data_IF_672554978103
#
_entry.id   IF_672554978103
#
_cell.length_a   1.000
_cell.length_b   1.000
_cell.length_c   1.000
_cell.angle_alpha   90.00
_cell.angle_beta   90.00
_cell.angle_gamma   90.00
#
_symmetry.space_group_name_H-M   'P 1'
#
loop_
_entity.id
_entity.type
_entity.pdbx_description
1 polymer ?
#
# COMPACT_ATOMS: atom_id res chain seq x y z
N UNK A 1 -9.56 -0.17 22.86
CA UNK A 1 -9.30 -1.84 23.07
C UNK A 1 -7.86 -1.80 22.88
N UNK A 2 -6.84 -2.28 23.54
CA UNK A 2 -5.15 -2.11 23.15
C UNK A 2 -5.71 -3.40 22.46
N UNK A 3 -4.68 -3.50 21.51
CA UNK A 3 -4.25 -4.82 20.67
C UNK A 3 -3.45 -5.07 21.20
N UNK A 4 -3.10 -6.30 22.47
CA UNK A 4 -2.10 -6.68 22.98
C UNK A 4 -1.47 -7.57 21.09
N UNK A 5 -0.31 -6.84 21.31
CA UNK A 5 0.71 -7.83 20.02
C UNK A 5 0.63 -9.15 20.18
N UNK A 6 -0.35 -9.71 18.91
CA UNK A 6 -0.52 -11.41 19.55
C UNK A 6 0.58 -11.61 18.65
N UNK A 7 1.66 -11.08 17.83
CA UNK A 7 3.13 -12.09 16.69
C UNK A 7 4.34 -11.07 18.00
N UNK A 8 5.17 -11.86 17.25
CA UNK A 8 5.96 -11.17 17.44
C UNK A 8 6.63 -10.47 16.54
N UNK A 9 5.55 -10.25 15.09
CA UNK A 9 6.39 -9.51 14.08
C UNK A 9 5.55 -7.91 14.83
N UNK A 10 4.34 -8.46 15.42
CA UNK A 10 3.38 -6.82 16.14
C UNK A 10 4.45 -5.94 16.90
N UNK A 11 4.88 -6.61 18.00
CA UNK A 11 5.88 -6.11 18.59
C UNK A 11 7.27 -5.45 18.33
N UNK A 12 7.48 -5.88 17.05
CA UNK A 12 8.63 -5.02 16.32
C UNK A 12 7.77 -3.60 15.79
N UNK A 13 6.85 -3.58 14.68
CA UNK A 13 6.37 -2.66 14.69
C UNK A 13 5.79 -1.78 15.53
N UNK A 14 5.67 -2.12 17.18
CA UNK A 14 5.41 -1.02 17.80
C UNK A 14 6.84 -0.58 18.86
N UNK A 15 7.82 -1.35 18.56
CA UNK A 15 9.23 -0.67 18.70
C UNK A 15 9.52 0.22 17.80
N UNK A 16 9.02 -0.31 16.34
CA UNK A 16 9.88 0.68 15.15
C UNK A 16 9.45 2.15 14.91
N UNK A 17 7.22 2.11 15.93
CA UNK A 17 6.95 3.11 16.03
C UNK A 17 7.04 3.81 17.14
N UNK A 18 7.78 3.48 18.42
CA UNK A 18 8.09 4.15 19.63
C UNK A 18 8.67 5.73 19.44
N UNK A 19 9.32 5.63 18.46
CA UNK A 19 9.97 7.18 18.10
C UNK A 19 8.92 8.15 18.13
N UNK A 20 7.90 7.73 16.98
CA UNK A 20 6.90 8.82 16.88
C UNK A 20 5.29 9.27 17.95
N UNK A 21 5.83 8.36 19.11
CA UNK A 21 5.33 7.88 20.46
C UNK A 21 5.67 9.22 21.28
N UNK A 22 6.88 9.45 21.11
CA UNK A 22 7.62 10.44 22.13
C UNK A 22 7.19 11.80 21.57
N UNK A 23 6.95 11.94 20.00
CA UNK A 23 6.78 13.10 19.54
C UNK A 23 5.91 14.20 19.99
N UNK A 24 6.06 15.09 20.39
CA UNK A 24 4.17 16.09 20.80
C UNK A 24 3.54 16.22 19.43
N UNK A 25 2.58 16.60 19.62
CA UNK A 25 1.26 16.47 18.85
C UNK A 25 1.98 17.70 17.31
N UNK A 26 2.28 18.76 17.61
CA UNK A 26 3.26 19.64 16.69
C UNK A 26 4.22 19.38 16.03
N UNK A 27 5.38 18.77 16.54
CA UNK A 27 6.30 17.60 16.17
C UNK A 27 6.21 16.50 15.11
N UNK A 28 4.97 15.90 15.44
CA UNK A 28 4.38 14.82 14.89
C UNK A 28 4.09 15.23 13.36
N UNK A 29 3.06 16.27 13.72
CA UNK A 29 2.30 17.07 12.73
C UNK A 29 3.16 17.61 11.47
N UNK A 30 4.20 18.41 11.68
CA UNK A 30 5.45 19.24 11.09
C UNK A 30 6.14 17.98 10.35
N UNK A 31 6.36 16.92 10.61
CA UNK A 31 6.82 15.70 10.46
C UNK A 31 6.25 14.82 9.48
N UNK A 32 5.46 14.49 9.74
CA UNK A 32 4.26 14.35 8.38
C UNK A 32 4.15 15.44 7.02
N UNK A 33 4.32 16.24 7.49
CA UNK A 33 3.87 17.26 6.47
C UNK A 33 5.34 17.48 5.09
N UNK A 34 6.03 17.52 6.40
CA UNK A 34 7.42 17.65 5.72
C UNK A 34 7.80 16.51 4.76
N UNK A 35 7.17 14.92 5.34
CA UNK A 35 7.46 13.81 4.71
C UNK A 35 6.70 13.76 3.53
N UNK A 36 5.29 13.82 3.57
CA UNK A 36 4.16 14.02 2.39
C UNK A 36 4.98 15.15 1.02
N UNK A 37 5.96 15.96 1.79
CA UNK A 37 6.62 17.38 0.55
C UNK A 37 7.58 16.60 -0.32
N UNK A 38 8.33 15.55 0.35
CA UNK A 38 9.37 14.32 -0.03
C UNK A 38 8.50 13.04 -0.71
N UNK A 39 7.87 12.83 -0.87
CA UNK A 39 6.59 12.05 -1.23
C UNK A 39 6.44 12.51 -3.02
N UNK A 40 6.00 13.71 -3.08
CA UNK A 40 5.66 14.44 -4.10
C UNK A 40 6.31 13.94 -5.00
N UNK A 41 5.19 14.33 -6.30
CA UNK A 41 6.21 13.91 -7.61
C UNK A 41 6.26 12.29 -8.31
N UNK A 42 6.25 11.15 -7.50
CA UNK A 42 6.99 9.74 -7.45
C UNK A 42 6.03 8.88 -7.32
N UNK A 43 5.86 7.58 -7.54
CA UNK A 43 5.07 6.25 -7.49
C UNK A 43 6.71 5.57 -6.94
N UNK A 44 5.74 5.17 -5.52
CA UNK A 44 6.64 4.56 -4.31
C UNK A 44 6.61 3.29 -4.02
N UNK A 45 7.63 2.52 -4.42
CA UNK A 45 7.46 1.35 -3.22
C UNK A 45 6.53 1.24 -1.99
N UNK A 46 6.00 0.60 -1.28
CA UNK A 46 5.31 -0.01 -0.38
C UNK A 46 6.37 -0.40 0.21
N UNK A 47 7.26 -1.16 -0.19
CA UNK A 47 8.77 -1.90 0.78
C UNK A 47 10.12 -0.27 1.33
N UNK A 48 9.26 0.81 0.27
CA UNK A 48 10.30 1.94 0.53
C UNK A 48 10.18 2.26 2.38
N UNK A 49 11.47 2.26 2.61
CA UNK A 49 11.93 2.60 3.90
C UNK A 49 11.48 4.18 4.58
N UNK A 50 11.46 5.29 3.89
CA UNK A 50 10.65 6.58 4.02
C UNK A 50 8.87 6.17 4.22
N UNK A 51 8.68 5.55 2.93
CA UNK A 51 7.04 5.54 3.26
C UNK A 51 6.74 4.17 4.74
N UNK A 52 7.34 3.69 5.20
CA UNK A 52 7.39 2.70 6.16
C UNK A 52 7.41 3.21 7.55
N UNK A 53 8.55 4.29 7.51
CA UNK A 53 8.83 5.24 8.60
C UNK A 53 7.65 6.72 8.46
N UNK A 54 6.98 6.61 7.34
CA UNK A 54 5.52 7.71 7.16
C UNK A 54 4.85 6.85 8.07
N UNK A 55 4.25 5.37 7.27
CA UNK A 55 3.01 5.19 7.94
C UNK A 55 2.89 4.59 9.71
N UNK A 56 4.19 4.34 9.97
CA UNK A 56 4.06 4.26 11.56
C UNK A 56 3.70 5.41 12.25
N UNK A 57 4.09 6.15 11.84
CA UNK A 57 4.20 7.66 12.05
C UNK A 57 2.51 8.31 12.10
N UNK A 58 2.13 8.19 10.57
CA UNK A 58 0.23 7.97 10.38
C UNK A 58 0.06 7.31 10.77
N UNK A 59 -0.29 6.32 11.57
CA UNK A 59 -0.90 5.49 12.14
C UNK A 59 -1.20 6.18 13.80
N UNK A 60 0.18 6.46 14.52
CA UNK A 60 -0.05 7.12 15.82
C UNK A 60 -0.76 8.59 15.30
N UNK A 61 -0.51 8.86 14.36
CA UNK A 61 -1.36 10.50 14.07
C UNK A 61 -2.77 10.25 13.81
N UNK A 62 -3.34 9.47 13.13
CA UNK A 62 -4.54 8.68 13.00
C UNK A 62 -5.19 8.25 14.52
N UNK A 63 -4.69 7.93 15.76
CA UNK A 63 -5.00 7.57 16.74
C UNK A 63 -5.11 9.24 17.42
N UNK A 64 -4.31 10.24 17.26
CA UNK A 64 -4.44 11.13 17.70
C UNK A 64 -4.80 12.25 17.13
N UNK A 65 -5.72 12.17 15.96
CA UNK A 65 -6.56 12.87 15.58
C UNK A 65 -5.53 14.35 15.19
N UNK A 66 -4.38 14.26 14.28
CA UNK A 66 -3.43 15.43 14.21
C UNK A 66 -3.69 16.10 13.59
N UNK A 67 -4.21 15.05 12.19
CA UNK A 67 -5.03 16.56 10.89
C UNK A 67 -6.24 16.92 11.26
N UNK A 68 -7.02 16.96 12.31
CA UNK A 68 -8.26 17.46 12.80
C UNK A 68 -7.87 18.84 13.64
N UNK A 69 -6.70 18.31 14.24
CA UNK A 69 -6.23 19.22 14.73
C UNK A 69 -5.32 20.82 14.26
N UNK A 70 -5.69 20.54 12.92
CA UNK A 70 -5.31 21.69 12.20
C UNK A 70 -4.06 22.77 12.69
N UNK A 71 -2.97 21.79 13.46
CA UNK A 71 -1.22 22.58 14.24
C UNK A 71 -0.75 22.85 12.62
N UNK A 72 -0.80 21.99 11.31
CA UNK A 72 0.25 22.42 10.36
C UNK A 72 -0.41 22.89 9.31
N UNK A 73 -0.03 23.15 7.95
CA UNK A 73 -0.90 23.23 6.42
C UNK A 73 0.32 21.74 5.96
N UNK A 74 -0.92 20.85 6.16
CA UNK A 74 -0.37 19.66 4.60
C UNK A 74 0.13 20.44 3.44
N UNK A 75 0.88 19.60 2.80
CA UNK A 75 1.44 20.15 1.17
C UNK A 75 0.28 20.71 0.41
N UNK A 76 0.05 21.64 -0.68
CA UNK A 76 -0.97 21.94 -1.38
C UNK A 76 -1.38 21.01 -2.37
N UNK A 77 -0.47 20.06 -2.78
CA UNK A 77 -1.28 19.31 -3.36
C UNK A 77 -1.66 17.94 -3.32
N UNK A 78 -1.51 18.02 -1.69
CA UNK A 78 -2.44 16.80 -1.45
C UNK A 78 -4.06 16.77 -0.77
N UNK A 79 -4.81 16.35 -1.58
CA UNK A 79 -6.29 16.74 -1.18
C UNK A 79 -6.64 15.87 0.17
N UNK A 80 -7.51 16.62 0.81
CA UNK A 80 -8.39 15.15 2.10
C UNK A 80 -8.72 14.48 1.41
N UNK A 81 -8.65 13.13 2.28
CA UNK A 81 -8.86 11.75 1.92
C UNK A 81 -10.57 11.58 2.46
N UNK A 82 -11.27 11.25 2.31
CA UNK A 82 -12.99 10.85 2.71
C UNK A 82 -12.47 10.29 3.89
N UNK A 83 -12.07 9.45 3.90
CA UNK A 83 -12.36 8.18 4.94
C UNK A 83 -11.59 8.88 6.22
N UNK A 84 -10.67 9.65 5.98
CA UNK A 84 -10.05 10.35 7.88
C UNK A 84 -9.65 11.55 7.53
N UNK A 85 -9.68 12.32 6.74
CA UNK A 85 -9.39 13.99 6.60
C UNK A 85 -7.76 14.25 6.44
N UNK A 86 -7.37 13.05 6.67
CA UNK A 86 -5.89 13.14 6.66
C UNK A 86 -5.30 13.96 4.85
N UNK A 87 -4.18 13.91 4.71
CA UNK A 87 -3.50 14.23 3.48
C UNK A 87 -3.79 13.02 2.80
N UNK A 88 -4.34 12.95 1.41
CA UNK A 88 -4.56 11.75 0.45
C UNK A 88 -3.62 10.82 -0.12
N UNK A 89 -3.15 9.96 0.55
CA UNK A 89 -1.80 9.04 -0.12
C UNK A 89 -2.44 7.95 0.20
N UNK A 90 -2.72 7.65 -1.38
CA UNK A 90 -3.62 5.94 -1.80
C UNK A 90 -1.99 4.82 -2.03
N UNK A 91 -2.60 4.28 -2.19
CA UNK A 91 -2.07 2.43 -2.26
C UNK A 91 -2.92 1.78 -3.01
N UNK A 92 -1.96 1.29 -3.99
CA UNK A 92 -2.48 0.56 -4.79
C UNK A 92 -2.02 -1.10 -4.96
N UNK A 93 -2.77 -2.21 -4.26
CA UNK A 93 -2.80 -2.94 -4.17
C UNK A 93 -3.56 -4.25 -5.16
N UNK A 94 -2.86 -5.10 -4.97
CA UNK A 94 -3.66 -6.42 -6.06
C UNK A 94 -4.92 -6.68 -6.20
N UNK A 95 -5.74 -6.45 -4.53
CA UNK A 95 -6.74 -6.53 -4.84
C UNK A 95 -7.75 -5.21 -5.04
N UNK A 96 -7.27 -4.24 -5.57
CA UNK A 96 -7.57 -3.07 -5.93
C UNK A 96 -9.34 -3.27 -6.18
N UNK A 97 -9.53 -4.02 -6.85
CA UNK A 97 -11.11 -4.27 -7.03
C UNK A 97 -12.18 -4.01 -6.00
N UNK A 98 -11.49 -4.57 -5.09
CA UNK A 98 -12.60 -5.19 -3.86
C UNK A 98 -12.40 -3.65 -2.42
N UNK A 99 -10.97 -3.36 -2.76
CA UNK A 99 -10.89 -2.02 -1.23
C UNK A 99 -10.35 -1.24 -2.01
N UNK A 100 -10.62 -0.67 -3.54
CA UNK A 100 -10.36 0.14 -4.34
C UNK A 100 -8.81 0.81 -3.79
N UNK A 101 -8.50 1.96 -3.72
CA UNK A 101 -6.82 2.11 -3.34
C UNK A 101 -7.40 2.75 -1.82
N UNK A 102 -6.09 2.03 -1.15
CA UNK A 102 -5.95 1.89 0.24
C UNK A 102 -5.49 3.30 1.40
N UNK A 103 -5.80 3.99 1.64
CA UNK A 103 -5.11 5.24 2.76
C UNK A 103 -4.20 5.02 3.41
N UNK A 104 -3.14 5.44 3.44
CA UNK A 104 -1.71 4.91 4.03
C UNK A 104 -1.87 5.57 5.44
N UNK A 105 -2.82 6.66 5.90
CA UNK A 105 -3.07 7.40 7.03
C UNK A 105 -3.97 6.26 7.85
N UNK A 106 -5.38 5.53 7.47
CA UNK A 106 -5.74 4.94 8.13
C UNK A 106 -6.53 3.64 7.75
N UNK A 107 -5.46 3.51 6.31
CA UNK A 107 -5.97 1.57 5.86
C UNK A 107 -7.56 1.18 6.00
N UNK A 108 -8.30 2.57 5.47
CA UNK A 108 -9.70 2.28 4.92
C UNK A 108 -9.49 2.66 3.50
N UNK A 109 -10.43 2.45 2.28
CA UNK A 109 -10.70 2.61 1.47
C UNK A 109 -10.66 4.30 1.18
N UNK A 110 -9.25 4.86 0.58
CA UNK A 110 -9.57 6.30 0.24
C UNK A 110 -10.17 6.53 -0.94
N UNK A 111 -10.18 5.37 -2.07
CA UNK A 111 -10.50 6.14 -3.47
C UNK A 111 -11.44 4.47 -3.36
N UNK A 112 -13.08 4.46 -3.86
CA UNK A 112 -13.66 3.73 -4.22
C UNK A 112 -13.20 3.29 -5.98
N UNK A 113 -13.12 1.75 -6.28
CA UNK A 113 -12.24 1.49 -7.62
C UNK A 113 -13.64 2.20 -8.44
N UNK A 114 -14.89 2.31 -8.73
CA UNK A 114 -15.81 2.81 -8.99
C UNK A 114 -14.83 4.73 -9.62
N UNK A 115 -14.69 5.09 -8.21
CA UNK A 115 -14.16 6.68 -8.35
C UNK A 115 -13.01 6.55 -8.97
N UNK A 116 -12.28 5.83 -9.30
CA UNK A 116 -10.69 6.02 -9.79
C UNK A 116 -11.44 6.27 -11.55
N UNK A 117 -10.67 7.48 -12.19
CA UNK A 117 -10.35 7.48 -13.59
C UNK A 117 -10.66 6.73 -14.34
N UNK A 118 -11.41 7.01 -15.02
CA UNK A 118 -11.90 6.17 -16.48
C UNK A 118 -10.57 5.24 -17.40
N UNK A 119 -9.78 6.29 -17.57
CA UNK A 119 -8.50 5.68 -18.09
C UNK A 119 -7.69 4.68 -17.63
N UNK A 120 -7.63 4.89 -16.64
CA UNK A 120 -6.51 4.20 -15.44
C UNK A 120 -7.20 3.08 -14.79
N UNK A 121 -9.00 2.99 -14.99
CA UNK A 121 -9.44 2.17 -13.80
C UNK A 121 -9.45 1.00 -15.10
N UNK A 122 -9.55 0.89 -16.19
CA UNK A 122 -9.42 0.05 -17.09
C UNK A 122 -8.48 -0.98 -17.36
N UNK A 123 -6.90 0.13 -17.08
CA UNK A 123 -5.70 -0.65 -16.74
C UNK A 123 -5.83 -1.57 -15.66
N UNK A 124 -5.98 -0.86 -15.06
CA UNK A 124 -5.99 -1.72 -13.62
C UNK A 124 -6.66 -3.02 -13.56
N UNK A 125 -7.79 -2.62 -13.74
CA UNK A 125 -8.81 -4.13 -14.07
C UNK A 125 -8.24 -4.98 -14.55
N UNK A 126 -7.62 -4.88 -15.96
CA UNK A 126 -7.07 -5.67 -17.05
C UNK A 126 -5.99 -6.62 -15.88
N UNK A 127 -5.27 -5.76 -15.35
CA UNK A 127 -3.97 -6.27 -14.40
C UNK A 127 -4.52 -6.77 -13.13
N UNK A 128 -5.66 -6.40 -12.22
CA UNK A 128 -6.17 -7.41 -11.33
C UNK A 128 -6.55 -8.47 -11.67
N UNK A 129 -7.26 -8.55 -12.75
CA UNK A 129 -8.10 -9.78 -13.10
C UNK A 129 -7.39 -10.90 -13.97
N UNK A 130 -5.72 -10.62 -14.49
CA UNK A 130 -4.16 -11.23 -14.87
C UNK A 130 -4.05 -11.47 -13.59
N UNK A 131 -4.13 -10.89 -12.24
CA UNK A 131 -3.29 -10.91 -11.18
C UNK A 131 -3.94 -12.10 -10.07
N UNK A 132 -5.38 -12.20 -10.48
CA UNK A 132 -6.02 -12.69 -9.36
C UNK A 132 -5.64 -14.21 -9.79
N UNK A 133 -5.26 -15.17 -10.53
CA UNK A 133 -5.29 -16.56 -10.96
C UNK A 133 -4.51 -16.84 -10.82
N UNK A 134 -2.93 -16.19 -10.53
CA UNK A 134 -1.86 -16.49 -10.44
C UNK A 134 -1.44 -16.21 -9.27
N UNK A 135 -2.30 -15.15 -8.02
CA UNK A 135 -2.22 -15.19 -6.69
C UNK A 135 -2.76 -16.73 -6.20
N UNK A 136 -4.12 -17.26 -6.78
CA UNK A 136 -5.14 -18.30 -6.25
C UNK A 136 -4.28 -19.79 -6.46
N UNK A 137 -2.98 -19.44 -6.91
CA UNK A 137 -2.31 -20.99 -6.96
C UNK A 137 -1.78 -20.80 -5.63
N UNK A 138 -0.97 -20.16 -4.82
CA UNK A 138 -1.09 -19.95 -3.20
C UNK A 138 -2.16 -20.96 -2.48
N UNK A 139 -3.68 -20.55 -2.97
CA UNK A 139 -4.97 -21.26 -2.15
C UNK A 139 -5.46 -21.67 -3.00
N UNK A 140 -5.05 -22.63 -3.79
CA UNK A 140 -5.33 -23.98 -4.50
C UNK A 140 -5.68 -25.24 -2.85
N UNK A 141 -7.12 -25.60 -3.18
CA UNK A 141 -7.07 -26.91 -2.28
C UNK A 141 -6.61 -27.96 -2.74
N UNK A 142 -6.37 -28.93 -2.01
CA UNK A 142 -5.82 -30.48 -2.53
C UNK A 142 -5.86 -31.08 -3.99
N UNK A 143 -7.96 -31.28 -4.02
CA UNK A 143 -7.70 -31.35 -5.11
C UNK A 143 -7.22 -30.63 -6.53
N UNK A 144 -7.75 -29.00 -6.70
CA UNK A 144 -6.24 -28.31 -7.26
C UNK A 144 -4.74 -29.12 -7.45
N UNK A 145 -4.60 -29.08 -6.53
CA UNK A 145 -2.92 -29.59 -6.44
C UNK A 145 -2.63 -30.95 -7.38
N UNK A 146 -3.22 -31.78 -6.75
CA UNK A 146 -3.51 -33.41 -7.13
C UNK A 146 -4.02 -33.09 -8.65
N UNK A 147 -4.54 -32.35 -9.33
CA UNK A 147 -4.86 -32.04 -10.65
C UNK A 147 -3.88 -31.77 -11.84
N UNK A 148 -3.19 -30.54 -11.31
CA UNK A 148 -2.38 -30.02 -11.87
C UNK A 148 -0.79 -30.94 -11.50
N UNK A 149 -1.04 -32.19 -11.40
CA UNK A 149 0.60 -33.00 -11.66
C UNK A 149 1.55 -32.61 -10.54
N UNK A 150 2.09 -31.64 -10.75
CA UNK A 150 3.36 -31.04 -10.24
C UNK A 150 3.16 -29.43 -9.37
N UNK A 151 2.58 -29.32 -8.41
CA UNK A 151 2.06 -28.16 -7.37
C UNK A 151 3.44 -27.48 -7.31
N UNK A 152 4.39 -27.65 -7.10
CA UNK A 152 5.79 -27.12 -6.88
C UNK A 152 6.38 -26.15 -8.43
N UNK A 153 6.43 -26.78 -9.09
CA UNK A 153 6.57 -25.92 -10.38
C UNK A 153 5.38 -25.28 -10.62
N UNK A 154 3.66 -25.39 -10.26
CA UNK A 154 2.76 -24.40 -10.47
C UNK A 154 2.95 -23.23 -9.29
N UNK A 155 3.26 -23.68 -8.44
CA UNK A 155 3.76 -22.55 -7.32
C UNK A 155 4.88 -21.51 -7.99
N UNK A 156 5.88 -22.14 -8.36
CA UNK A 156 7.03 -21.23 -8.50
C UNK A 156 7.35 -20.02 -9.68
N UNK A 157 6.28 -21.16 -10.86
CA UNK A 157 5.10 -20.00 -12.01
C UNK A 157 4.51 -19.21 -11.43
N UNK A 158 3.94 -19.38 -11.08
CA UNK A 158 2.72 -18.25 -10.08
C UNK A 158 3.50 -17.20 -9.53
N UNK A 159 4.96 -17.42 -8.62
CA UNK A 159 5.56 -16.35 -8.03
C UNK A 159 6.16 -15.68 -9.57
N UNK A 160 6.88 -16.41 -10.17
CA UNK A 160 7.88 -15.72 -11.41
C UNK A 160 6.68 -14.64 -12.05
N UNK A 161 5.09 -15.14 -12.24
CA UNK A 161 4.21 -14.16 -12.94
C UNK A 161 3.67 -13.00 -12.46
N UNK A 162 3.88 -13.42 -10.68
CA UNK A 162 3.34 -12.36 -10.06
C UNK A 162 4.66 -11.27 -10.09
N UNK A 163 6.45 -11.45 -9.68
CA UNK A 163 7.02 -10.29 -9.94
C UNK A 163 6.87 -9.68 -10.94
N UNK A 164 6.64 -10.42 -12.15
CA UNK A 164 6.22 -9.70 -13.38
C UNK A 164 5.22 -9.13 -13.44
N UNK A 165 4.07 -9.21 -13.03
CA UNK A 165 3.09 -8.31 -12.80
C UNK A 165 3.08 -7.15 -11.99
N UNK A 166 3.86 -7.29 -10.80
CA UNK A 166 3.97 -6.14 -9.98
C UNK A 166 5.31 -5.16 -10.27
N UNK A 167 5.97 -5.91 -11.05
CA UNK A 167 6.83 -4.91 -11.71
C UNK A 167 6.32 -3.76 -12.55
N UNK A 168 5.45 -4.77 -13.92
CA UNK A 168 4.40 -3.87 -14.80
C UNK A 168 3.42 -3.20 -14.51
N UNK A 169 3.21 -3.14 -12.38
CA UNK A 169 2.26 -2.58 -11.74
C UNK A 169 3.07 -0.96 -11.38
N UNK A 170 3.99 -1.18 -10.92
CA UNK A 170 5.16 -0.21 -10.32
C UNK A 170 5.94 0.72 -11.63
N UNK A 171 5.91 -0.12 -12.80
CA UNK A 171 6.80 0.69 -13.85
C UNK A 171 5.87 1.45 -15.10
N UNK A 172 4.71 0.45 -15.28
CA UNK A 172 3.81 0.89 -16.45
C UNK A 172 2.29 1.95 -15.51
N UNK A 173 1.85 1.28 -14.50
CA UNK A 173 0.74 1.61 -14.16
C UNK A 173 0.31 2.97 -13.14
N UNK A 174 1.60 2.59 -12.02
CA UNK A 174 1.36 3.47 -10.78
C UNK A 174 2.15 4.72 -11.45
N UNK A 175 2.80 4.96 -12.28
CA UNK A 175 3.33 6.11 -12.99
C UNK A 175 2.20 7.08 -13.16
N UNK A 176 1.53 6.47 -13.80
CA UNK A 176 -0.02 6.97 -14.65
C UNK A 176 -0.94 7.74 -13.40
N UNK A 177 -1.09 7.19 -12.08
CA UNK A 177 -1.59 7.94 -11.18
C UNK A 177 -1.15 8.97 -10.62
N UNK A 178 -0.27 9.53 -11.45
CA UNK A 178 0.61 10.93 -10.97
C UNK A 178 -0.39 12.41 -11.64
N UNK A 179 -1.19 11.93 -12.66
CA UNK A 179 -1.70 12.76 -13.16
C UNK A 179 -3.42 13.37 -12.18
N UNK A 180 -3.01 12.20 -11.46
CA UNK A 180 -4.31 12.66 -10.86
C UNK A 180 -4.43 13.02 -9.05
N UNK A 181 -2.88 12.17 -8.44
CA UNK A 181 -3.09 12.11 -7.27
C UNK A 181 -1.34 12.79 -6.96
N UNK A 182 -0.56 13.50 -6.06
CA UNK A 182 0.39 14.15 -6.24
C UNK A 182 1.64 12.87 -5.98
N UNK A 183 1.31 12.17 -5.14
CA UNK A 183 1.64 10.67 -5.04
C UNK A 183 1.26 9.65 -5.11
N UNK A 184 1.29 8.15 -5.41
CA UNK A 184 0.89 7.27 -5.16
C UNK A 184 1.85 5.87 -4.63
N UNK A 185 1.08 5.29 -3.85
CA UNK A 185 1.90 4.04 -2.93
C UNK A 185 1.68 2.88 -3.90
N UNK A 186 2.60 2.16 -4.11
CA UNK A 186 2.35 0.17 -4.59
C UNK A 186 2.93 -0.56 -3.99
N UNK A 187 2.18 -1.96 -3.68
CA UNK A 187 1.95 -3.31 -3.38
C UNK A 187 3.41 -3.53 -4.12
N UNK A 188 4.74 -3.80 -3.60
CA UNK A 188 5.67 -4.41 -4.20
C UNK A 188 5.60 -5.85 -3.85
N UNK A 189 5.09 -6.65 -3.26
CA UNK A 189 5.36 -7.97 -2.33
C UNK A 189 3.96 -8.81 -2.63
N UNK A 190 3.81 -10.30 -2.32
CA UNK A 190 3.65 -11.16 -2.24
C UNK A 190 3.52 -12.14 -1.71
N UNK A 191 3.21 -12.17 -0.19
CA UNK A 191 3.54 -12.96 0.69
C UNK A 191 2.75 -14.11 0.59
N UNK A 192 1.68 -14.27 -0.12
CA UNK A 192 1.18 -15.78 -0.26
C UNK A 192 2.35 -16.57 -1.33
N UNK A 193 2.65 -16.21 -2.56
CA UNK A 193 3.85 -16.37 -3.29
C UNK A 193 5.35 -16.57 -2.66
N UNK A 194 5.69 -16.18 -1.58
CA UNK A 194 7.00 -15.69 -1.08
C UNK A 194 7.80 -14.53 -2.13
N UNK A 195 6.41 -13.98 -3.01
CA UNK A 195 7.44 -12.84 -3.32
C UNK A 195 8.23 -11.68 -2.78
N UNK A 196 9.05 -11.42 -3.00
CA UNK A 196 9.55 -10.16 -2.01
C UNK A 196 9.98 -8.87 -2.64
N UNK A 197 9.87 -7.26 -1.88
CA UNK A 197 10.59 -6.36 -2.73
C UNK A 197 11.52 -6.49 -3.47
N UNK A 198 12.77 -7.25 -3.19
CA UNK A 198 14.05 -7.37 -3.80
C UNK A 198 13.98 -8.62 -4.98
N UNK A 199 12.95 -9.00 -5.56
CA UNK A 199 12.60 -10.07 -6.69
C UNK A 199 12.10 -9.38 -7.75
N UNK A 200 11.37 -8.11 -7.21
CA UNK A 200 10.89 -7.01 -8.27
C UNK A 200 11.61 -6.49 -9.29
N UNK A 201 11.77 -6.53 -10.73
CA UNK A 201 13.04 -5.50 -11.31
C UNK A 201 12.50 -4.49 -11.73
N UNK A 202 12.85 -3.36 -11.79
CA UNK A 202 12.75 -2.00 -12.03
C UNK A 202 13.58 -1.35 -13.32
#
# INVERSE_FOLDING_TARGET
MAIDPESPLDKLWQEYGRVFQDFDDLTLARWLAQTLGQLEGRAWRLSHPLLGAYRLAAQIAHDRQIWLKRLVTPPAAYLEAPCCRAPLLPLLTRDVLESGLVCQNCSATAVPFEEISAEIQSIVKLWAEEYAPVHAVAHWEDRQRKSAGDYDRAYDNAAREAERLLAQAGAQIAPRFLEFYPALVWEDQDECLEVRPEDIPL
#
